data_IF_779455722629
#
_entry.id   IF_779455722629
#
_cell.length_a   1.000
_cell.length_b   1.000
_cell.length_c   1.000
_cell.angle_alpha   90.00
_cell.angle_beta   90.00
_cell.angle_gamma   90.00
#
_symmetry.space_group_name_H-M   'P 1'
#
loop_
_entity.id
_entity.type
_entity.pdbx_description
1 polymer ?
#
# COMPACT_ATOMS: atom_id res chain seq x y z
N UNK A 1 67.52 11.06 37.81
CA UNK A 1 67.66 9.93 37.48
C UNK A 1 66.09 9.43 38.22
N UNK A 2 64.91 9.16 37.49
CA UNK A 2 64.54 8.73 35.81
C UNK A 2 63.43 9.41 35.70
N UNK A 3 62.62 10.22 34.43
CA UNK A 3 61.27 10.71 34.07
C UNK A 3 61.21 9.13 33.38
N UNK A 4 60.18 8.28 33.89
CA UNK A 4 59.13 8.01 32.61
C UNK A 4 57.70 8.25 31.96
N UNK A 5 57.51 8.93 30.71
CA UNK A 5 57.21 8.98 29.96
C UNK A 5 56.11 7.70 30.29
N UNK A 6 54.74 8.46 30.39
CA UNK A 6 54.07 7.19 29.68
C UNK A 6 53.13 7.09 28.67
N UNK A 7 53.31 6.52 27.38
CA UNK A 7 52.54 6.76 26.01
C UNK A 7 51.04 6.24 26.37
N UNK A 8 50.03 7.21 26.30
CA UNK A 8 49.10 6.61 25.91
C UNK A 8 48.36 6.67 24.60
N UNK A 9 48.36 5.02 24.14
CA UNK A 9 47.81 5.33 22.77
C UNK A 9 46.52 4.72 22.43
N UNK A 10 46.34 6.11 21.68
CA UNK A 10 44.81 6.71 21.48
C UNK A 10 43.92 5.47 20.53
N UNK A 11 42.80 4.31 21.13
CA UNK A 11 42.58 4.05 20.11
C UNK A 11 41.52 4.57 19.63
N UNK A 12 41.30 4.71 18.43
CA UNK A 12 40.60 5.24 17.74
C UNK A 12 39.25 4.93 17.21
N UNK A 13 38.08 4.37 17.97
CA UNK A 13 36.92 3.44 17.59
C UNK A 13 36.49 4.07 16.65
N UNK A 14 36.66 3.76 14.86
CA UNK A 14 36.43 4.39 14.06
C UNK A 14 34.80 3.89 14.09
N UNK A 15 33.85 4.81 13.83
CA UNK A 15 32.42 4.93 13.86
C UNK A 15 32.20 4.54 12.77
N UNK A 16 31.69 3.37 12.18
CA UNK A 16 31.10 2.65 11.10
C UNK A 16 29.26 3.09 10.69
N UNK A 17 29.53 4.43 10.20
CA UNK A 17 27.92 4.54 10.31
C UNK A 17 26.63 3.68 9.50
N UNK A 18 26.21 3.35 10.45
CA UNK A 18 25.06 2.58 10.21
C UNK A 18 24.11 3.01 9.10
N UNK A 19 24.01 2.50 7.90
CA UNK A 19 23.14 2.38 7.20
C UNK A 19 21.45 2.80 8.32
N UNK A 20 21.06 4.21 7.47
CA UNK A 20 19.80 4.64 8.19
C UNK A 20 18.84 4.18 7.06
N UNK A 21 17.73 3.47 8.05
CA UNK A 21 16.79 3.13 6.59
C UNK A 21 15.46 3.92 6.93
N UNK A 22 14.82 4.38 6.27
CA UNK A 22 13.06 5.16 6.33
C UNK A 22 11.96 4.99 5.71
N UNK A 23 11.10 4.37 5.75
CA UNK A 23 9.51 3.88 5.35
C UNK A 23 8.79 4.73 5.23
N UNK A 24 8.76 5.69 4.82
CA UNK A 24 7.45 6.70 4.83
C UNK A 24 6.12 6.35 4.14
N UNK A 25 4.94 6.42 4.76
CA UNK A 25 3.55 5.77 4.01
C UNK A 25 2.65 6.69 4.61
N UNK A 26 2.38 7.31 3.18
CA UNK A 26 0.93 8.27 3.28
C UNK A 26 -0.10 7.24 3.05
N UNK A 27 -1.69 7.37 3.18
CA UNK A 27 -3.09 7.22 3.19
C UNK A 27 -3.93 8.51 3.05
N UNK A 28 -4.46 8.45 1.73
CA UNK A 28 -5.69 9.61 1.69
C UNK A 28 -6.99 8.85 0.78
N UNK A 29 -8.03 9.80 0.96
CA UNK A 29 -9.09 9.47 0.55
C UNK A 29 -9.42 10.70 -0.64
N UNK A 30 -10.59 9.68 -1.35
CA UNK A 30 -11.54 10.76 -2.26
C UNK A 30 -12.68 10.19 -2.62
N UNK A 31 -13.49 10.77 -3.33
CA UNK A 31 -14.70 10.98 -3.08
C UNK A 31 -15.46 10.61 -4.39
N UNK A 32 -15.84 9.85 -5.10
CA UNK A 32 -16.90 9.84 -6.47
C UNK A 32 -18.51 10.38 -5.70
N UNK A 33 -19.60 11.07 -6.61
CA UNK A 33 -20.55 10.87 -6.15
C UNK A 33 -21.86 10.15 -6.61
N UNK A 34 -22.45 9.29 -6.23
CA UNK A 34 -23.41 8.43 -6.78
C UNK A 34 -25.42 9.11 -6.19
N UNK A 35 -25.40 9.19 -7.05
CA UNK A 35 -27.25 9.51 -6.81
C UNK A 35 -28.11 8.58 -7.37
N UNK A 36 -29.44 8.61 -7.55
CA UNK A 36 -30.34 7.53 -7.63
C UNK A 36 -30.95 7.30 -6.06
N UNK A 37 -32.26 7.08 -5.94
CA UNK A 37 -33.22 6.41 -4.85
C UNK A 37 -33.67 4.89 -5.32
N UNK A 38 -33.16 4.24 -6.40
CA UNK A 38 -33.21 2.97 -6.78
C UNK A 38 -32.09 2.35 -6.57
N UNK A 39 -32.27 1.06 -6.43
CA UNK A 39 -31.13 -0.16 -6.30
C UNK A 39 -30.56 0.11 -7.87
N UNK A 40 -31.56 0.02 -8.71
CA UNK A 40 -30.82 -0.27 -9.78
C UNK A 40 -30.55 1.17 -10.58
N UNK A 41 -30.65 2.15 -9.70
CA UNK A 41 -30.09 3.51 -10.13
C UNK A 41 -28.83 4.19 -9.46
N UNK A 42 -28.38 3.15 -8.20
CA UNK A 42 -27.54 3.18 -7.47
C UNK A 42 -26.69 2.74 -8.62
N UNK A 43 -26.90 1.25 -8.72
CA UNK A 43 -26.27 0.25 -9.44
C UNK A 43 -25.35 1.08 -10.92
N UNK A 44 -26.30 1.78 -11.46
CA UNK A 44 -26.30 2.30 -12.45
C UNK A 44 -25.30 3.16 -12.19
N UNK A 45 -25.44 4.48 -10.95
CA UNK A 45 -24.16 5.46 -11.30
C UNK A 45 -22.77 4.82 -10.61
N UNK A 46 -22.72 3.58 -10.19
CA UNK A 46 -21.60 3.25 -9.82
C UNK A 46 -20.91 2.66 -11.19
N UNK A 47 -21.74 1.88 -11.79
CA UNK A 47 -20.83 1.58 -12.96
C UNK A 47 -20.72 3.16 -14.01
N UNK A 48 -21.67 3.77 -14.13
CA UNK A 48 -21.16 5.17 -14.66
C UNK A 48 -19.96 5.88 -14.41
N UNK A 49 -19.72 6.15 -13.20
CA UNK A 49 -19.42 7.24 -12.35
C UNK A 49 -17.64 6.82 -11.66
N UNK A 50 -17.74 5.27 -10.99
CA UNK A 50 -16.75 4.73 -10.66
C UNK A 50 -15.38 4.84 -11.41
N UNK A 51 -14.33 4.55 -10.72
CA UNK A 51 -12.88 5.18 -11.73
C UNK A 51 -12.59 4.11 -12.91
N UNK A 52 -11.88 4.95 -13.80
CA UNK A 52 -12.24 4.06 -15.07
C UNK A 52 -10.91 3.09 -15.18
N UNK A 53 -11.06 1.70 -14.93
CA UNK A 53 -9.50 0.79 -14.77
C UNK A 53 -9.36 1.10 -16.90
N UNK A 54 -8.43 0.89 -16.70
CA UNK A 54 -7.50 1.44 -18.24
C UNK A 54 -6.82 0.24 -18.86
N UNK A 55 -7.09 -0.76 -18.22
CA UNK A 55 -6.60 -2.25 -18.92
C UNK A 55 -7.94 -2.75 -19.33
N UNK A 56 -9.10 -2.81 -18.95
CA UNK A 56 -10.82 -3.21 -19.56
C UNK A 56 -11.76 -2.33 -19.69
N UNK A 57 -11.25 -1.09 -19.44
CA UNK A 57 -12.15 0.20 -20.34
C UNK A 57 -13.27 -0.33 -19.04
N UNK A 58 -13.83 -0.92 -18.56
CA UNK A 58 -14.51 -0.91 -17.14
C UNK A 58 -14.57 0.34 -15.74
N UNK A 59 -15.20 0.70 -15.49
CA UNK A 59 -15.63 1.51 -14.28
C UNK A 59 -15.76 0.35 -13.05
N UNK A 60 -14.94 0.59 -12.11
CA UNK A 60 -15.33 -0.08 -10.93
C UNK A 60 -15.86 0.65 -9.73
N UNK A 61 -16.48 -0.05 -8.58
CA UNK A 61 -17.66 0.75 -7.49
C UNK A 61 -16.00 1.36 -6.41
N UNK A 62 -15.32 0.89 -6.43
CA UNK A 62 -14.42 1.45 -5.92
C UNK A 62 -12.66 1.80 -6.36
N UNK A 63 -11.25 2.46 -6.05
CA UNK A 63 -10.18 2.12 -6.36
C UNK A 63 -9.17 2.45 -5.68
N UNK A 64 -8.06 1.95 -5.21
CA UNK A 64 -7.07 2.22 -5.01
C UNK A 64 -5.37 2.51 -5.31
N UNK A 65 -5.36 3.80 -5.96
CA UNK A 65 -4.03 4.35 -6.21
C UNK A 65 -2.51 4.08 -5.39
N UNK A 66 -1.61 3.62 -5.85
CA UNK A 66 -0.62 3.20 -4.94
C UNK A 66 0.61 3.56 -5.98
N UNK A 67 1.43 4.26 -5.20
CA UNK A 67 2.79 4.88 -5.29
C UNK A 67 3.90 4.62 -4.88
N UNK A 68 4.76 3.51 -5.34
CA UNK A 68 5.86 3.31 -4.66
C UNK A 68 6.90 4.47 -5.73
N UNK A 69 8.00 4.92 -4.39
CA UNK A 69 9.40 5.85 -4.83
C UNK A 69 10.35 5.52 -3.69
N UNK A 70 11.15 6.28 -3.65
CA UNK A 70 12.49 6.49 -2.73
C UNK A 70 13.67 6.87 -3.50
N UNK A 71 14.63 6.77 -2.06
CA UNK A 71 16.01 7.06 -2.81
C UNK A 71 16.60 5.94 -1.86
N UNK A 72 17.65 5.51 -2.43
CA UNK A 72 19.13 4.29 -1.77
C UNK A 72 20.20 5.05 -2.31
N UNK A 73 20.95 5.71 -1.18
CA UNK A 73 22.20 6.33 -1.50
C UNK A 73 23.24 5.08 -1.44
N UNK A 74 24.73 5.32 -2.42
CA UNK A 74 25.68 4.70 -2.51
C UNK A 74 26.96 5.19 -1.78
N UNK A 75 27.99 3.98 -1.06
CA UNK A 75 29.09 4.82 -0.43
C UNK A 75 30.36 3.68 -0.24
N UNK A 76 31.45 4.14 -1.16
CA UNK A 76 32.68 3.60 -1.25
C UNK A 76 32.93 3.28 0.13
N UNK A 77 33.43 1.51 0.31
CA UNK A 77 34.01 1.37 1.66
C UNK A 77 34.89 0.13 1.49
N UNK A 78 35.93 0.79 1.62
CA UNK A 78 37.12 -0.57 1.21
C UNK A 78 37.22 -0.59 -0.13
N UNK A 79 37.25 0.02 -1.24
CA UNK A 79 37.57 0.19 -2.01
C UNK A 79 36.39 -1.08 -3.30
N UNK A 80 35.44 -1.23 -2.88
CA UNK A 80 33.34 -1.87 -2.71
C UNK A 80 32.65 -0.64 -2.61
N UNK A 81 31.75 -0.60 -3.48
CA UNK A 81 30.59 0.21 -3.42
C UNK A 81 29.74 -0.68 -2.43
N UNK A 82 28.61 -0.24 -0.90
CA UNK A 82 27.73 -0.59 -0.43
C UNK A 82 26.86 0.40 -0.45
N UNK A 83 25.59 -0.02 0.24
CA UNK A 83 24.02 0.72 0.47
C UNK A 83 24.61 1.61 1.29
N UNK A 84 24.49 2.94 1.29
CA UNK A 84 24.44 3.91 2.51
C UNK A 84 22.50 3.86 3.50
N UNK A 85 22.19 4.91 2.39
CA UNK A 85 21.10 5.27 3.22
C UNK A 85 19.83 4.98 2.32
N UNK A 86 18.58 4.27 3.05
CA UNK A 86 17.38 3.95 2.37
C UNK A 86 16.51 4.25 2.59
N UNK A 87 15.42 5.42 1.80
CA UNK A 87 14.29 5.74 2.00
C UNK A 87 13.22 5.41 1.24
N UNK A 88 12.00 4.30 1.30
CA UNK A 88 11.59 4.27 0.88
C UNK A 88 10.13 4.38 0.74
N UNK A 89 9.62 5.24 -0.54
CA UNK A 89 8.07 5.98 0.04
C UNK A 89 6.65 5.04 -0.94
N UNK A 90 6.12 5.68 0.09
CA UNK A 90 4.93 4.69 -0.41
C UNK A 90 3.62 5.71 -0.22
N UNK A 91 2.90 6.15 -1.63
CA UNK A 91 1.74 7.17 -1.37
C UNK A 91 0.19 6.31 -2.01
N UNK A 92 -0.65 6.04 -0.78
CA UNK A 92 -2.17 5.29 -1.42
C UNK A 92 -3.06 6.60 -1.46
N UNK A 93 -4.13 6.39 -2.35
CA UNK A 93 -5.21 7.02 -2.77
C UNK A 93 -6.59 6.08 -2.93
N UNK A 94 -7.09 5.89 -1.42
CA UNK A 94 -8.53 5.66 -2.02
C UNK A 94 -9.73 6.14 -2.41
N UNK A 95 -10.00 5.44 -3.21
CA UNK A 95 -11.53 6.90 -4.32
C UNK A 95 -12.86 5.58 -4.10
N UNK A 96 -13.39 6.44 -3.20
CA UNK A 96 -14.74 5.69 -2.45
C UNK A 96 -15.99 6.50 -2.93
N UNK A 97 -16.91 5.16 -3.04
CA UNK A 97 -18.34 6.07 -3.45
C UNK A 97 -19.28 6.62 -2.07
N UNK A 98 -19.95 7.94 -2.43
CA UNK A 98 -20.69 8.30 -1.47
C UNK A 98 -22.00 8.99 -2.28
N UNK A 99 -22.37 7.95 -1.28
CA UNK A 99 -24.15 8.54 -1.90
C UNK A 99 -24.88 9.56 -1.35
N UNK A 100 -25.33 10.62 -2.25
CA UNK A 100 -25.72 11.68 -1.90
C UNK A 100 -27.33 11.75 -1.08
N UNK A 101 -28.21 10.96 -1.66
CA UNK A 101 -29.50 10.93 -1.40
C UNK A 101 -29.60 10.09 0.01
N UNK A 102 -28.64 9.38 0.51
CA UNK A 102 -28.29 8.32 1.75
C UNK A 102 -29.52 8.83 3.04
N UNK A 103 -29.57 9.81 3.13
CA UNK A 103 -30.73 10.42 4.09
C UNK A 103 -31.82 10.80 3.91
N UNK A 104 -32.18 10.85 2.82
CA UNK A 104 -33.57 10.55 2.29
C UNK A 104 -34.16 9.68 1.96
N UNK A 105 -33.14 7.90 2.23
CA UNK A 105 -33.58 6.97 1.51
C UNK A 105 -34.01 6.47 2.43
N UNK A 106 -35.09 5.42 2.23
CA UNK A 106 -35.73 4.06 2.70
C UNK A 106 -34.38 3.53 3.52
N UNK A 107 -35.03 2.66 4.73
CA UNK A 107 -34.01 1.64 5.60
C UNK A 107 -33.57 0.86 4.71
N UNK A 108 -34.66 0.45 3.72
CA UNK A 108 -34.04 -0.97 3.36
C UNK A 108 -32.69 -0.85 2.25
N UNK A 109 -33.36 0.07 1.65
CA UNK A 109 -32.08 1.15 -0.01
C UNK A 109 -30.71 1.63 1.22
N UNK A 110 -31.18 2.00 2.10
CA UNK A 110 -30.15 2.45 3.11
C UNK A 110 -29.36 1.62 3.72
N UNK A 111 -29.88 0.57 3.95
CA UNK A 111 -29.02 -0.86 4.70
C UNK A 111 -28.17 -1.40 3.32
N UNK A 112 -28.64 -1.74 2.65
CA UNK A 112 -28.09 -2.03 1.20
C UNK A 112 -26.94 -1.58 0.68
N UNK A 113 -26.97 -0.21 0.65
CA UNK A 113 -26.17 0.68 0.25
C UNK A 113 -24.53 0.71 1.20
N UNK A 114 -25.36 0.89 2.75
CA UNK A 114 -24.60 0.77 3.93
C UNK A 114 -23.40 -0.11 4.27
N UNK A 115 -23.80 -1.47 3.78
CA UNK A 115 -23.17 -2.79 3.44
C UNK A 115 -22.07 -2.65 2.17
N UNK A 116 -23.02 -2.37 1.32
CA UNK A 116 -21.93 -2.21 -0.08
C UNK A 116 -20.76 -1.54 0.02
N UNK A 117 -20.94 -0.35 0.84
CA UNK A 117 -20.09 0.99 0.41
C UNK A 117 -18.78 0.61 1.58
N UNK A 118 -18.95 -0.44 2.70
CA UNK A 118 -18.39 -0.79 3.39
C UNK A 118 -17.64 -1.67 3.28
N UNK A 119 -18.40 -3.00 2.29
CA UNK A 119 -17.52 -3.71 1.87
C UNK A 119 -16.03 -3.20 0.62
N UNK A 120 -16.82 -2.13 0.04
CA UNK A 120 -15.92 -1.66 -1.04
C UNK A 120 -14.72 -0.78 0.09
N UNK A 121 -15.14 -0.17 0.68
CA UNK A 121 -14.28 0.28 1.77
C UNK A 121 -12.87 -0.40 2.47
N UNK A 122 -13.41 -1.49 2.40
CA UNK A 122 -12.56 -2.60 3.40
C UNK A 122 -11.26 -3.16 2.20
N UNK A 123 -12.43 -3.88 1.15
CA UNK A 123 -11.58 -4.19 -0.14
C UNK A 123 -10.50 -3.20 -0.63
N UNK A 124 -10.93 -1.86 -1.10
CA UNK A 124 -9.97 -0.78 -1.22
C UNK A 124 -8.41 -0.67 -0.06
N UNK A 125 -8.98 -1.05 0.99
CA UNK A 125 -7.92 -0.85 2.55
C UNK A 125 -7.19 -1.73 2.17
N UNK A 126 -7.46 -3.11 2.19
CA UNK A 126 -6.59 -3.89 1.90
C UNK A 126 -5.45 -4.38 0.60
N UNK A 127 -5.71 -3.37 -0.75
CA UNK A 127 -5.32 -3.29 -1.21
C UNK A 127 -3.59 -2.37 -0.97
N UNK A 128 -4.03 -1.09 -0.24
CA UNK A 128 -3.25 -0.20 0.65
C UNK A 128 -2.53 -1.46 1.51
N UNK A 129 -3.10 -1.77 2.33
CA UNK A 129 -2.03 -2.76 3.33
C UNK A 129 -1.67 -3.65 2.69
N UNK A 130 -1.38 -4.18 1.30
CA UNK A 130 -0.57 -5.65 0.74
C UNK A 130 0.61 -4.20 0.16
N UNK A 131 0.07 -3.18 -0.09
CA UNK A 131 1.07 -2.30 -0.54
C UNK A 131 2.30 -1.62 0.48
N UNK A 132 1.64 -1.41 1.39
CA UNK A 132 2.52 -1.26 2.67
C UNK A 132 3.56 -2.45 3.37
N UNK A 133 3.18 -3.78 2.90
CA UNK A 133 3.93 -4.62 3.76
C UNK A 133 4.83 -4.54 1.93
N UNK A 134 4.84 -4.33 0.91
CA UNK A 134 5.56 -4.48 0.09
C UNK A 134 6.73 -3.46 0.12
N UNK A 135 6.24 -2.20 0.81
CA UNK A 135 7.20 -1.52 0.74
C UNK A 135 8.04 -1.71 2.48
N UNK A 136 7.73 -2.32 2.67
CA UNK A 136 8.77 -2.36 4.03
C UNK A 136 9.12 -3.77 3.89
N UNK A 137 8.99 -4.64 2.75
CA UNK A 137 10.11 -5.72 2.23
C UNK A 137 11.00 -5.06 1.64
N UNK A 138 10.67 -4.07 0.69
CA UNK A 138 11.65 -3.51 -0.19
C UNK A 138 13.04 -2.87 0.94
N UNK A 139 12.09 -1.95 1.67
CA UNK A 139 13.28 -1.72 2.61
C UNK A 139 14.43 -2.51 2.86
N UNK A 140 13.71 -3.28 3.40
CA UNK A 140 14.77 -4.36 4.44
C UNK A 140 15.82 -4.91 2.96
N UNK A 141 14.61 -5.59 1.90
CA UNK A 141 15.92 -5.99 0.67
C UNK A 141 16.67 -5.29 -0.21
N UNK A 142 16.54 -3.81 0.38
CA UNK A 142 17.82 -2.85 -0.05
C UNK A 142 18.91 -3.05 1.28
N UNK A 143 18.60 -3.01 2.09
CA UNK A 143 19.69 -2.63 3.18
C UNK A 143 20.32 -3.83 3.18
N UNK A 144 19.50 -5.55 2.89
CA UNK A 144 20.12 -6.71 2.68
C UNK A 144 21.53 -6.92 1.91
N UNK A 145 21.19 -6.05 0.99
CA UNK A 145 22.56 -5.83 -0.56
C UNK A 145 23.54 -5.72 -0.06
N UNK A 146 24.66 -6.76 -0.56
CA UNK A 146 25.47 -7.12 -0.15
C UNK A 146 26.65 -6.05 -0.97
N UNK A 147 27.58 -5.35 -0.12
CA UNK A 147 28.29 -4.36 -1.38
C UNK A 147 28.94 -5.01 -2.60
N UNK A 148 29.00 -4.53 -3.38
CA UNK A 148 29.73 -4.75 -4.71
C UNK A 148 30.67 -3.85 -5.15
N UNK A 149 31.52 -4.62 -6.29
CA UNK A 149 32.93 -4.43 -7.04
C UNK A 149 33.14 -2.53 -7.21
N UNK A 150 31.92 -1.72 -7.60
CA UNK A 150 31.45 -0.64 -8.20
C UNK A 150 29.72 -0.43 -8.28
N UNK A 151 29.75 1.34 -7.93
CA UNK A 151 28.69 1.26 -7.83
C UNK A 151 27.09 1.11 -8.77
N UNK A 152 28.00 1.17 -10.01
CA UNK A 152 27.20 0.81 -10.95
C UNK A 152 26.59 -0.75 -10.86
N UNK A 153 27.44 -1.50 -10.68
CA UNK A 153 26.35 -2.90 -10.62
C UNK A 153 25.69 -2.60 -9.57
N UNK A 154 26.09 -1.96 -8.25
CA UNK A 154 25.33 -2.04 -7.28
C UNK A 154 23.74 -1.20 -7.31
N UNK A 155 23.94 -0.26 -8.03
CA UNK A 155 22.71 0.33 -8.56
C UNK A 155 21.98 -0.68 -9.85
N UNK A 156 22.16 -1.45 -11.10
CA UNK A 156 21.74 -2.12 -11.33
C UNK A 156 20.90 -2.97 -10.85
N UNK A 157 21.91 -3.94 -9.66
CA UNK A 157 21.05 -4.45 -8.52
C UNK A 157 20.23 -4.11 -7.26
N UNK A 158 20.05 -3.25 -7.26
CA UNK A 158 19.05 -2.40 -6.58
C UNK A 158 17.93 -2.37 -7.88
N UNK A 159 17.92 -1.86 -8.44
CA UNK A 159 16.92 -1.74 -9.93
C UNK A 159 16.34 -3.17 -9.77
N UNK A 160 17.07 -4.40 -10.00
CA UNK A 160 16.24 -5.92 -10.49
C UNK A 160 15.64 -6.09 -9.18
N UNK A 161 15.93 -5.58 -7.88
CA UNK A 161 15.07 -6.08 -6.65
C UNK A 161 13.88 -5.28 -6.57
N UNK A 162 13.95 -3.62 -7.24
CA UNK A 162 12.97 -3.04 -6.93
C UNK A 162 12.30 -3.95 -7.75
N UNK A 163 12.17 -4.17 -8.81
CA UNK A 163 11.80 -4.99 -9.92
C UNK A 163 10.57 -5.73 -10.05
N UNK A 164 11.90 -6.95 -8.91
CA UNK A 164 11.26 -8.11 -8.11
C UNK A 164 9.80 -7.84 -7.66
N UNK A 165 10.76 -6.80 -6.25
CA UNK A 165 9.76 -6.67 -5.41
C UNK A 165 8.21 -5.94 -6.07
N UNK A 166 8.04 -5.05 -6.92
CA UNK A 166 7.05 -4.97 -7.67
C UNK A 166 6.02 -5.42 -8.39
N UNK A 167 6.75 -6.58 -9.25
CA UNK A 167 5.71 -7.44 -9.91
C UNK A 167 5.57 -9.03 -8.37
N UNK A 168 6.18 -8.96 -7.73
CA UNK A 168 5.67 -9.87 -6.40
C UNK A 168 4.26 -9.20 -5.76
N UNK A 169 4.49 -7.71 -5.20
CA UNK A 169 3.67 -6.97 -5.46
C UNK A 169 1.80 -6.96 -6.15
N UNK A 170 2.37 -6.65 -7.28
CA UNK A 170 0.99 -6.96 -8.37
C UNK A 170 0.55 -8.21 -8.75
N UNK A 171 1.16 -8.85 -8.34
CA UNK A 171 0.94 -10.10 -8.29
C UNK A 171 0.06 -10.86 -7.00
N UNK A 172 0.04 -10.34 -5.80
CA UNK A 172 -0.31 -10.03 -4.74
C UNK A 172 -1.87 -9.54 -4.56
N UNK A 173 -2.03 -8.25 -5.23
CA UNK A 173 -2.86 -7.45 -5.64
C UNK A 173 -3.56 -8.52 -6.62
N UNK A 174 -3.54 -8.85 -7.47
CA UNK A 174 -4.30 -9.25 -8.31
C UNK A 174 -4.24 -11.01 -7.58
N UNK A 175 -3.76 -11.62 -6.89
CA UNK A 175 -4.24 -12.49 -6.18
C UNK A 175 -5.35 -12.33 -5.15
N UNK A 176 -5.41 -11.04 -4.50
CA UNK A 176 -6.30 -10.97 -3.66
C UNK A 176 -7.99 -10.56 -4.64
N UNK A 177 -7.61 -10.00 -5.45
CA UNK A 177 -9.26 -9.68 -6.59
C UNK A 177 -9.68 -10.95 -6.83
N UNK A 178 -8.69 -11.92 -7.04
CA UNK A 178 -9.49 -13.24 -7.84
C UNK A 178 -10.09 -13.96 -6.78
N UNK A 179 -9.43 -13.79 -5.20
CA UNK A 179 -10.28 -14.63 -4.49
C UNK A 179 -11.33 -13.32 -4.04
N UNK A 180 -11.32 -12.64 -3.95
CA UNK A 180 -12.69 -11.56 -3.29
C UNK A 180 -13.24 -11.52 -4.54
N UNK A 181 -13.57 -11.61 -5.87
CA UNK A 181 -14.32 -11.79 -6.62
C UNK A 181 -15.15 -13.34 -6.53
N UNK A 182 -14.00 -14.22 -6.59
CA UNK A 182 -15.00 -15.20 -6.11
C UNK A 182 -15.76 -15.57 -4.90
N UNK A 183 -15.63 -15.00 -4.01
CA UNK A 183 -16.59 -14.80 -2.91
C UNK A 183 -17.38 -13.68 -2.61
N UNK A 184 -17.64 -13.01 -3.58
CA UNK A 184 -18.63 -11.59 -3.07
C UNK A 184 -19.97 -12.00 -2.65
N UNK A 185 -20.71 -12.44 -3.75
CA UNK A 185 -21.74 -12.57 -3.47
C UNK A 185 -22.28 -13.32 -1.87
N UNK A 186 -21.52 -14.23 -1.39
CA UNK A 186 -21.50 -15.29 -0.25
C UNK A 186 -21.42 -14.29 0.74
N UNK A 187 -20.62 -13.70 0.47
CA UNK A 187 -20.20 -12.31 1.91
C UNK A 187 -21.33 -11.22 1.61
N UNK A 188 -21.48 -10.89 0.67
CA UNK A 188 -22.92 -9.80 0.41
C UNK A 188 -24.02 -10.29 1.48
N UNK A 189 -24.57 -11.36 1.11
CA UNK A 189 -25.65 -11.77 1.50
C UNK A 189 -25.07 -12.22 3.06
N UNK A 190 -24.43 -12.84 3.39
CA UNK A 190 -24.38 -12.81 4.67
C UNK A 190 -23.87 -11.12 5.90
N UNK A 191 -23.30 -10.78 5.20
CA UNK A 191 -23.14 -9.37 5.74
C UNK A 191 -24.62 -8.43 5.86
N UNK A 192 -25.62 -8.54 4.94
CA UNK A 192 -26.92 -8.02 5.03
C UNK A 192 -27.64 -8.86 6.12
N UNK A 193 -27.14 -10.43 6.29
CA UNK A 193 -28.32 -11.07 7.02
C UNK A 193 -27.73 -10.48 8.59
N UNK A 194 -26.27 -10.44 8.96
CA UNK A 194 -26.21 -9.95 10.16
C UNK A 194 -26.88 -8.93 10.60
N UNK A 195 -26.37 -7.62 9.34
CA UNK A 195 -27.27 -6.30 9.56
C UNK A 195 -28.45 -6.44 10.09
N UNK A 196 -29.45 -6.93 9.27
CA UNK A 196 -31.00 -7.46 9.52
C UNK A 196 -31.61 -8.35 10.80
N UNK A 197 -30.25 -8.73 11.85
CA UNK A 197 -30.75 -9.56 12.32
C UNK A 197 -30.12 -8.54 14.20
N UNK A 198 -28.66 -7.61 13.57
CA UNK A 198 -29.12 -6.76 14.23
C UNK A 198 -29.85 -5.63 14.47
N UNK A 199 -30.58 -5.61 13.82
CA UNK A 199 -31.64 -4.39 13.66
C UNK A 199 -33.06 -5.20 14.17
N UNK A 200 -33.17 -6.28 14.11
CA UNK A 200 -34.31 -6.87 14.82
C UNK A 200 -33.85 -7.16 16.57
N UNK A 201 -32.94 -6.92 17.15
CA UNK A 201 -32.61 -6.97 18.45
C UNK A 201 -32.60 -5.83 19.00
N UNK A 202 -32.55 -4.83 18.32
CA UNK A 202 -32.88 -3.31 18.72
C UNK A 202 -34.15 -2.91 18.86
#
# INVERSE_FOLDING_TARGET
MSSTALLILALALGHAGNAMAETQISKSFSYFSVGGRTAEELDKALSSHGPLMKSTGARHPGATKIKFGGTVTYVNRSGKCAVGNVKVTLNTKLILPRWTNRKRAGRDLGLVWDTLSSDIKRHEERHAEIARTHARDLERSFMALRPEADCERLQARVARVSETAIAAHDRDQARFDRVEAANFDRRMIRLLQYRLDTLRKQ
#
